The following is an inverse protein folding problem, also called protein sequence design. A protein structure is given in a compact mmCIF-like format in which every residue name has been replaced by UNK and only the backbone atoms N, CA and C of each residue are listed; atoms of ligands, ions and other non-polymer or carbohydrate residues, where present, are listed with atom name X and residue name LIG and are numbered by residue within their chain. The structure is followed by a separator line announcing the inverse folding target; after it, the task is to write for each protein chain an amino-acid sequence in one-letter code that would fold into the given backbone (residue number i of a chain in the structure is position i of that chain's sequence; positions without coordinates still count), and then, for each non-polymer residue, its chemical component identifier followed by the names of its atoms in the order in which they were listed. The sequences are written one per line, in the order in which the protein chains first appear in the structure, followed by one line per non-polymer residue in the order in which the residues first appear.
data_IF_045369442145
#
_entry.id   IF_045369442145
#
_cell.length_a   1.000
_cell.length_b   1.000
_cell.length_c   1.000
_cell.angle_alpha   90.00
_cell.angle_beta   90.00
_cell.angle_gamma   90.00
#
_symmetry.space_group_name_H-M   'P 1'
#
loop_
_entity.id
_entity.type
_entity.pdbx_description
1 polymer ?
#
# COMPACT_ATOMS: atom_id res chain seq x y z
N UNK A 1 21.61 -3.58 47.39
CA UNK A 1 20.59 -2.02 46.51
C UNK A 1 21.04 -2.43 44.59
N UNK A 2 20.03 -3.46 44.44
CA UNK A 2 20.13 -3.79 43.10
C UNK A 2 19.36 -2.68 42.26
N UNK A 3 20.28 -1.98 41.08
CA UNK A 3 19.67 -0.90 40.11
C UNK A 3 19.35 -1.55 39.23
N UNK A 4 18.17 -2.37 39.06
CA UNK A 4 17.09 -2.12 37.79
C UNK A 4 17.46 -1.34 36.93
N UNK A 5 18.12 -1.39 35.88
CA UNK A 5 18.13 -0.95 34.52
C UNK A 5 16.72 -0.93 34.22
N UNK A 6 16.20 0.63 33.52
CA UNK A 6 15.09 -0.14 32.32
C UNK A 6 15.54 -0.61 31.13
N UNK A 7 14.73 -1.77 31.04
CA UNK A 7 14.57 -2.42 29.34
C UNK A 7 14.39 -1.46 28.58
N UNK A 8 15.39 -1.50 27.27
CA UNK A 8 15.74 -0.71 26.38
C UNK A 8 14.48 -0.31 25.06
N UNK A 9 13.82 1.41 25.32
CA UNK A 9 13.26 1.34 24.28
C UNK A 9 13.99 0.92 22.85
N UNK A 10 13.51 0.03 22.43
CA UNK A 10 14.19 -0.07 20.88
C UNK A 10 13.95 1.20 20.04
N UNK A 11 14.68 2.12 19.94
CA UNK A 11 14.82 2.94 19.10
C UNK A 11 14.29 2.22 17.75
N UNK A 12 12.91 2.73 17.16
CA UNK A 12 12.21 2.79 16.17
C UNK A 12 12.84 3.89 15.10
N UNK A 13 13.09 3.45 14.52
CA UNK A 13 14.05 4.56 12.90
C UNK A 13 13.11 5.48 12.69
N UNK A 14 13.45 6.81 12.43
CA UNK A 14 12.53 7.71 12.40
C UNK A 14 11.91 7.11 10.90
N UNK A 15 10.97 7.01 9.95
CA UNK A 15 9.97 7.07 9.46
C UNK A 15 10.47 8.24 7.77
N UNK A 16 10.81 7.49 6.52
CA UNK A 16 11.06 9.18 6.08
C UNK A 16 9.33 9.06 4.87
N UNK A 17 9.15 10.46 4.93
CA UNK A 17 8.07 10.36 3.56
C UNK A 17 8.62 11.62 2.49
N UNK A 18 8.54 11.19 1.38
CA UNK A 18 8.10 11.82 0.23
C UNK A 18 7.25 12.66 -0.55
N UNK A 19 7.08 14.32 0.29
CA UNK A 19 5.96 14.84 -0.04
C UNK A 19 6.52 14.96 -1.99
N UNK A 20 4.82 15.21 -2.52
CA UNK A 20 5.34 15.47 -3.97
C UNK A 20 4.02 16.20 -4.20
N UNK A 21 4.28 17.61 -4.42
CA UNK A 21 2.97 18.22 -5.01
C UNK A 21 3.69 19.86 -5.18
N UNK A 22 3.09 20.31 -6.57
CA UNK A 22 3.76 21.36 -7.36
C UNK A 22 2.97 22.96 -6.36
N UNK A 23 2.09 22.58 -5.80
CA UNK A 23 1.69 23.76 -4.53
C UNK A 23 2.26 24.02 -3.12
N UNK A 24 3.48 24.93 -3.53
CA UNK A 24 4.12 24.80 -2.20
C UNK A 24 3.52 25.32 -1.26
N UNK A 25 2.23 25.67 -1.37
CA UNK A 25 1.27 26.26 0.39
C UNK A 25 0.76 25.02 1.15
N UNK A 26 0.72 23.60 0.08
CA UNK A 26 0.11 22.03 0.45
C UNK A 26 0.71 21.94 0.87
N UNK A 27 2.41 21.48 0.27
CA UNK A 27 3.43 20.83 0.42
C UNK A 27 4.21 21.22 1.92
N UNK A 28 3.93 22.40 2.51
CA UNK A 28 4.58 23.12 3.79
C UNK A 28 3.64 23.03 4.53
N UNK A 29 1.87 22.64 4.70
CA UNK A 29 1.17 22.26 5.44
C UNK A 29 1.19 20.48 5.84
N UNK A 30 1.50 19.79 4.52
CA UNK A 30 2.01 18.32 4.68
C UNK A 30 3.01 17.97 5.63
N UNK A 31 3.93 19.11 5.04
CA UNK A 31 5.23 18.74 5.95
C UNK A 31 5.39 19.01 7.05
N UNK A 32 4.73 20.61 7.76
CA UNK A 32 4.91 20.87 8.95
C UNK A 32 3.68 19.64 10.06
N UNK A 33 3.01 18.76 9.09
CA UNK A 33 1.85 17.81 9.89
C UNK A 33 2.79 16.91 10.35
N UNK A 34 3.54 16.54 8.89
CA UNK A 34 3.76 14.76 9.27
C UNK A 34 5.08 15.12 9.50
N UNK A 35 6.39 16.64 9.62
CA UNK A 35 7.08 16.40 10.93
C UNK A 35 6.63 16.42 12.31
N UNK A 36 5.56 17.28 12.62
CA UNK A 36 5.03 17.11 14.23
C UNK A 36 4.79 15.84 14.43
N UNK A 37 4.35 14.91 13.04
CA UNK A 37 4.02 13.86 13.58
C UNK A 37 4.76 12.73 13.83
N UNK A 38 6.22 13.03 13.96
CA UNK A 38 7.55 12.18 13.89
C UNK A 38 8.22 11.66 12.70
N UNK A 39 7.64 11.63 11.65
CA UNK A 39 8.58 11.77 10.24
C UNK A 39 9.66 12.59 9.91
N UNK A 40 10.25 11.98 9.36
CA UNK A 40 11.43 12.44 8.57
C UNK A 40 10.83 13.24 6.85
N UNK A 41 10.55 14.31 6.63
CA UNK A 41 10.08 14.87 6.04
C UNK A 41 11.49 15.21 4.75
N UNK A 42 11.12 14.74 3.09
CA UNK A 42 11.42 15.25 1.72
C UNK A 42 10.07 16.02 0.70
N UNK A 43 10.85 16.73 0.32
CA UNK A 43 9.93 17.35 -0.25
C UNK A 43 9.98 17.88 -2.25
N UNK A 44 9.23 17.28 -2.97
CA UNK A 44 9.84 17.98 -4.74
C UNK A 44 8.40 18.18 -4.90
N UNK A 45 8.77 19.28 -5.99
CA UNK A 45 7.91 20.12 -6.60
C UNK A 45 7.52 19.52 -7.73
N UNK A 46 7.91 18.65 -8.61
CA UNK A 46 7.94 17.84 -9.98
C UNK A 46 8.37 16.55 -10.47
N UNK A 47 7.56 15.49 -11.18
CA UNK A 47 7.22 14.19 -11.27
C UNK A 47 8.89 13.55 -11.55
N UNK A 48 9.96 14.22 -12.33
CA UNK A 48 10.98 13.72 -12.65
C UNK A 48 11.57 13.59 -11.31
N UNK A 49 11.78 14.65 -10.71
CA UNK A 49 12.36 15.06 -8.98
C UNK A 49 11.99 14.14 -8.65
N UNK A 50 10.73 13.77 -8.59
CA UNK A 50 9.64 12.87 -7.03
C UNK A 50 10.43 11.54 -7.94
N UNK A 51 10.75 10.95 -9.17
CA UNK A 51 11.57 9.82 -9.06
C UNK A 51 12.99 9.99 -9.10
N UNK A 52 13.48 10.85 -8.68
CA UNK A 52 14.97 10.46 -8.76
C UNK A 52 15.23 10.97 -7.22
N UNK A 53 14.12 11.65 -6.48
CA UNK A 53 14.42 11.06 -4.95
C UNK A 53 14.27 9.99 -4.17
N UNK A 54 12.78 9.40 -5.10
CA UNK A 54 12.52 7.98 -4.39
C UNK A 54 13.68 7.10 -4.36
N UNK A 55 14.09 7.13 -5.45
CA UNK A 55 15.58 6.18 -6.02
C UNK A 55 17.07 6.13 -5.34
N UNK A 56 17.17 8.11 -4.53
CA UNK A 56 18.20 8.21 -3.50
C UNK A 56 17.94 8.27 -2.49
N UNK A 57 16.63 8.70 -1.76
CA UNK A 57 16.61 8.56 -0.34
C UNK A 57 15.72 7.03 -0.03
N UNK A 58 15.48 6.22 -0.81
CA UNK A 58 14.64 4.86 -0.33
C UNK A 58 13.57 5.37 0.45
N UNK A 59 12.20 6.40 0.18
CA UNK A 59 11.69 6.77 1.24
C UNK A 59 10.42 5.33 1.97
N UNK A 60 10.04 5.82 3.21
CA UNK A 60 9.70 4.41 3.55
C UNK A 60 7.91 4.42 3.39
N UNK A 61 7.35 5.87 2.94
CA UNK A 61 6.26 6.07 1.77
C UNK A 61 6.19 7.71 0.89
N UNK A 62 5.53 7.61 -0.08
CA UNK A 62 5.46 8.22 -0.98
C UNK A 62 3.84 8.95 -0.95
N UNK A 63 3.90 10.51 -0.82
CA UNK A 63 2.84 11.12 -1.06
C UNK A 63 2.74 12.37 -2.29
N UNK A 64 1.73 11.34 -2.73
CA UNK A 64 1.86 12.37 -4.48
C UNK A 64 0.96 13.05 -4.76
N UNK A 65 1.06 13.87 -5.81
CA UNK A 65 -0.34 14.59 -6.12
C UNK A 65 -0.40 14.06 -7.50
N UNK A 66 -1.35 14.09 -8.28
CA UNK A 66 -1.82 13.49 -9.30
C UNK A 66 -1.34 15.00 -10.09
N UNK A 67 -1.97 16.11 -9.98
CA UNK A 67 -2.06 17.27 -10.61
C UNK A 67 -0.46 18.09 -10.49
N UNK A 68 0.14 17.07 -11.59
CA UNK A 68 2.22 17.58 -11.85
C UNK A 68 2.59 18.63 -12.88
N UNK A 69 2.98 19.71 -12.98
CA UNK A 69 3.51 20.51 -14.20
C UNK A 69 3.96 19.87 -15.41
N UNK A 70 5.70 18.67 -14.80
CA UNK A 70 6.20 17.99 -16.20
C UNK A 70 5.66 16.65 -16.41
N UNK A 71 5.35 15.77 -15.10
CA UNK A 71 4.78 14.18 -15.09
C UNK A 71 3.80 14.36 -14.50
N UNK A 72 2.52 13.67 -14.51
CA UNK A 72 1.31 13.69 -14.03
C UNK A 72 1.36 12.56 -12.61
N UNK A 73 0.63 12.70 -11.66
CA UNK A 73 1.15 11.80 -10.13
C UNK A 73 1.08 10.42 -11.11
N UNK A 74 -0.16 10.04 -11.85
CA UNK A 74 -0.58 8.48 -12.43
C UNK A 74 0.88 8.09 -13.50
N UNK A 75 1.53 8.67 -13.92
CA UNK A 75 2.38 8.02 -14.77
C UNK A 75 4.34 8.58 -13.54
N UNK A 76 4.09 8.99 -12.82
CA UNK A 76 5.35 8.65 -11.30
C UNK A 76 5.00 7.32 -11.02
N UNK A 77 3.57 7.32 -10.06
CA UNK A 77 3.32 6.13 -9.67
C UNK A 77 3.28 4.90 -10.05
N UNK A 78 3.34 5.02 -11.75
CA UNK A 78 3.72 3.60 -12.71
C UNK A 78 5.35 3.58 -13.14
N UNK A 79 6.01 4.38 -12.66
CA UNK A 79 7.50 4.61 -12.86
C UNK A 79 7.88 3.96 -11.77
N UNK A 80 7.57 4.50 -10.87
CA UNK A 80 7.60 4.05 -9.21
C UNK A 80 7.32 2.32 -9.34
N UNK A 81 6.69 1.58 -9.34
CA UNK A 81 5.98 0.23 -10.00
C UNK A 81 6.61 -0.74 -10.87
N UNK A 82 7.29 0.11 -11.59
CA UNK A 82 8.11 -0.79 -12.91
C UNK A 82 9.71 -0.97 -12.30
N UNK A 83 10.41 0.36 -11.13
CA UNK A 83 11.47 0.00 -10.52
C UNK A 83 11.54 -0.66 -9.35
N UNK A 84 12.63 -1.81 -9.71
CA UNK A 84 12.39 -2.69 -8.73
C UNK A 84 12.75 -2.45 -7.16
N UNK A 85 13.76 -1.20 -7.14
CA UNK A 85 14.16 0.08 -5.76
C UNK A 85 12.91 0.22 -5.52
N UNK A 86 11.98 0.56 -5.99
CA UNK A 86 10.89 1.91 -5.26
C UNK A 86 9.48 0.93 -5.57
N UNK A 87 9.34 -0.42 -6.11
CA UNK A 87 8.05 -1.08 -6.49
C UNK A 87 7.13 -1.26 -5.42
N UNK A 88 8.28 -1.45 -4.11
CA UNK A 88 7.40 -1.57 -2.65
C UNK A 88 6.72 -0.49 -2.22
N UNK A 89 7.36 0.45 -2.25
CA UNK A 89 7.39 1.86 -1.46
C UNK A 89 5.81 2.28 -1.28
N UNK A 90 5.40 2.70 -0.35
CA UNK A 90 3.81 2.71 -0.42
C UNK A 90 3.66 3.88 -0.72
N UNK A 91 2.36 4.55 -2.19
CA UNK A 91 2.09 5.54 -2.62
C UNK A 91 0.76 5.87 -2.19
N UNK A 92 0.63 7.12 -1.61
CA UNK A 92 -0.99 7.82 -1.52
C UNK A 92 -0.61 8.73 -2.16
N UNK A 93 -2.06 8.47 -2.82
CA UNK A 93 -2.36 9.63 -4.20
C UNK A 93 -3.10 10.75 -3.57
N UNK A 94 -2.62 12.25 -3.74
CA UNK A 94 -3.54 13.34 -3.16
C UNK A 94 -4.29 13.54 -4.96
N UNK A 95 -5.85 13.52 -4.74
CA UNK A 95 -6.79 13.42 -6.17
C UNK A 95 -7.64 15.24 -6.05
N UNK A 96 -8.28 15.48 -6.84
CA UNK A 96 -9.01 16.62 -6.99
C UNK A 96 -10.62 15.57 -6.38
N UNK A 97 -11.39 16.52 -5.86
CA UNK A 97 -12.50 15.65 -5.49
C UNK A 97 -13.81 15.22 -6.53
N UNK A 98 -13.43 15.62 -8.10
CA UNK A 98 -14.53 15.87 -8.63
C UNK A 98 -13.89 14.48 -9.96
N UNK A 99 -12.75 13.96 -10.11
CA UNK A 99 -12.65 13.31 -10.66
C UNK A 99 -12.96 11.45 -10.20
N UNK A 100 -13.91 10.84 -10.84
CA UNK A 100 -14.57 9.45 -10.08
C UNK A 100 -13.61 8.81 -11.28
N UNK A 101 -13.13 9.23 -12.34
CA UNK A 101 -12.51 8.58 -13.75
C UNK A 101 -10.70 8.06 -12.84
N UNK A 102 -10.50 9.38 -12.60
CA UNK A 102 -8.76 9.57 -11.81
C UNK A 102 -8.73 8.44 -10.77
N UNK A 103 -9.62 8.37 -10.05
CA UNK A 103 -9.55 7.43 -8.70
C UNK A 103 -9.72 5.85 -9.36
N UNK A 104 -10.36 5.43 -10.26
CA UNK A 104 -10.41 4.67 -10.93
C UNK A 104 -9.67 4.29 -11.85
N UNK A 105 -8.63 5.50 -12.51
CA UNK A 105 -7.72 5.03 -12.57
C UNK A 105 -6.36 5.40 -12.41
N UNK A 106 -6.12 6.00 -11.61
CA UNK A 106 -4.97 6.03 -10.62
C UNK A 106 -4.60 4.43 -9.58
N UNK A 107 -5.74 3.93 -8.85
CA UNK A 107 -5.58 2.61 -8.82
C UNK A 107 -5.32 1.89 -9.91
N UNK A 108 -6.03 1.82 -10.87
CA UNK A 108 -5.41 0.95 -12.08
C UNK A 108 -4.00 0.86 -12.31
N UNK A 109 -3.15 1.71 -11.84
CA UNK A 109 -1.53 1.84 -11.53
C UNK A 109 -0.83 1.12 -10.30
N UNK A 110 -1.19 1.28 -9.51
CA UNK A 110 -0.99 0.71 -8.40
C UNK A 110 -0.33 1.28 -6.76
N UNK A 111 -1.31 2.36 -6.67
CA UNK A 111 -1.21 3.34 -5.89
C UNK A 111 -1.93 2.50 -4.56
N UNK A 112 -1.54 2.98 -3.18
CA UNK A 112 -1.86 1.80 -2.07
C UNK A 112 -3.00 2.54 -0.94
N UNK A 113 -3.38 3.65 -1.28
CA UNK A 113 -4.83 4.40 -0.51
C UNK A 113 -4.82 5.83 -1.74
N UNK A 114 -5.74 6.88 -1.44
CA UNK A 114 -6.22 7.71 -2.06
C UNK A 114 -6.56 8.82 -1.17
N UNK A 115 -6.30 10.17 -0.88
CA UNK A 115 -7.24 11.24 -0.37
C UNK A 115 -7.52 12.01 -1.20
N UNK A 116 -8.23 12.93 -1.28
CA UNK A 116 -9.38 13.54 -2.36
C UNK A 116 -9.15 15.12 -1.47
N UNK A 117 -8.35 16.31 -2.20
CA UNK A 117 -8.64 17.44 -2.10
C UNK A 117 -9.88 18.30 -1.90
N UNK A 118 -10.55 19.17 -0.97
CA UNK A 118 -9.19 19.21 0.11
C UNK A 118 -9.46 18.29 0.89
N UNK A 119 -8.47 17.89 1.64
CA UNK A 119 -8.41 17.02 2.77
C UNK A 119 -7.77 17.75 4.47
N UNK A 120 -7.96 16.86 5.47
CA UNK A 120 -8.08 17.08 6.79
C UNK A 120 -6.88 16.64 6.95
N UNK A 121 -5.91 17.14 7.61
CA UNK A 121 -4.25 16.84 7.96
C UNK A 121 -4.36 15.84 9.09
N UNK A 122 -5.58 15.28 9.93
CA UNK A 122 -5.44 14.47 10.49
C UNK A 122 -5.79 12.64 10.05
N UNK A 123 -6.48 13.24 9.37
CA UNK A 123 -6.67 12.41 8.17
C UNK A 123 -5.61 11.93 7.52
N UNK A 124 -4.83 12.29 6.78
CA UNK A 124 -3.44 12.13 6.32
C UNK A 124 -2.53 11.79 6.74
N UNK A 125 -2.19 12.04 7.84
CA UNK A 125 -1.52 11.36 9.12
C UNK A 125 -2.03 10.08 9.44
N UNK A 126 -2.99 10.01 9.46
CA UNK A 126 -3.44 8.42 9.96
C UNK A 126 -3.64 7.68 8.97
N UNK A 127 -3.51 8.07 7.70
CA UNK A 127 -3.66 6.94 6.24
C UNK A 127 -2.15 6.84 6.61
N UNK A 128 -1.21 8.06 6.50
CA UNK A 128 0.37 7.66 6.25
C UNK A 128 1.07 6.55 7.24
N UNK A 129 0.16 6.67 8.60
CA UNK A 129 0.32 5.62 9.60
C UNK A 129 -0.12 3.99 9.71
N UNK A 130 -0.96 4.21 8.77
CA UNK A 130 -1.68 2.91 8.08
C UNK A 130 -0.95 1.99 7.02
N UNK A 131 -0.50 2.95 6.24
CA UNK A 131 0.47 2.11 5.28
C UNK A 131 1.54 1.88 5.65
N UNK A 132 2.20 2.68 6.50
CA UNK A 132 3.60 2.24 7.38
C UNK A 132 3.38 1.26 8.14
N UNK A 133 2.21 0.88 9.12
CA UNK A 133 2.24 0.21 10.39
C UNK A 133 2.25 -1.33 9.25
N UNK A 134 1.74 -1.31 8.27
CA UNK A 134 1.09 -2.80 7.08
C UNK A 134 2.63 -3.38 6.69
N UNK A 135 3.39 -2.36 6.25
CA UNK A 135 4.55 -2.33 5.78
C UNK A 135 5.38 -3.00 6.72
N UNK A 136 5.64 -2.88 8.27
CA UNK A 136 5.90 -3.18 9.38
C UNK A 136 5.74 -4.48 9.68
N UNK A 137 4.18 -4.79 9.69
CA UNK A 137 3.97 -5.87 9.97
C UNK A 137 4.09 -7.55 9.50
N UNK A 138 4.30 -6.91 7.88
CA UNK A 138 4.95 -7.95 7.07
C UNK A 138 6.05 -8.17 7.26
N UNK A 139 7.06 -7.19 7.77
CA UNK A 139 8.44 -7.41 8.44
C UNK A 139 8.45 -8.15 9.38
N UNK A 140 8.02 -7.80 10.50
CA UNK A 140 7.54 -8.95 11.91
C UNK A 140 7.06 -10.00 12.06
N UNK A 141 6.01 -10.47 10.77
CA UNK A 141 5.15 -11.62 10.93
C UNK A 141 5.95 -12.54 9.85
N UNK A 142 7.84 -11.84 9.13
CA UNK A 142 8.52 -12.41 8.46
C UNK A 142 9.48 -13.29 9.49
N UNK A 143 9.62 -12.88 10.96
CA UNK A 143 10.67 -13.84 12.05
C UNK A 143 11.43 -15.24 11.58
N UNK A 144 12.05 -15.56 11.92
CA UNK A 144 12.79 -17.02 11.55
C UNK A 144 11.38 -17.52 12.23
N UNK A 145 10.98 -17.69 11.11
CA UNK A 145 9.88 -18.97 11.45
C UNK A 145 8.52 -18.62 10.31
N UNK A 146 8.97 -17.54 9.36
CA UNK A 146 7.65 -17.28 8.73
C UNK A 146 6.97 -18.25 7.77
N UNK A 147 5.56 -18.55 7.81
CA UNK A 147 5.03 -19.82 7.61
C UNK A 147 5.02 -19.82 5.57
N UNK A 148 5.24 -21.11 5.44
CA UNK A 148 4.75 -21.30 3.45
C UNK A 148 3.00 -20.96 3.51
N UNK A 149 2.63 -20.36 3.26
CA UNK A 149 1.01 -20.89 3.02
C UNK A 149 0.62 -21.35 1.27
N UNK A 150 0.22 -22.24 1.41
CA UNK A 150 -0.58 -23.22 -0.08
C UNK A 150 -1.91 -22.86 -0.15
N UNK A 151 -2.56 -22.91 -1.85
CA UNK A 151 -3.14 -22.77 -1.90
C UNK A 151 -3.03 -23.58 -3.43
N UNK A 152 -3.17 -24.76 -4.18
CA UNK A 152 -2.98 -25.43 -5.09
C UNK A 152 -2.00 -25.31 -5.30
N UNK A 153 -1.76 -24.60 -6.38
CA UNK A 153 -0.75 -24.22 -7.12
C UNK A 153 0.10 -23.00 -6.71
N UNK A 154 -0.10 -22.25 -6.04
CA UNK A 154 -0.31 -20.55 -5.16
C UNK A 154 0.63 -20.88 -3.80
N UNK A 155 1.82 -20.70 -3.60
CA UNK A 155 2.46 -20.50 -2.54
C UNK A 155 2.70 -19.09 -2.23
N UNK A 156 2.51 -18.43 -0.87
CA UNK A 156 3.10 -17.24 -0.23
C UNK A 156 3.86 -17.28 0.56
N UNK A 157 5.12 -17.06 1.18
CA UNK A 157 6.25 -17.28 2.17
C UNK A 157 6.48 -15.54 3.19
N UNK A 158 6.11 -15.75 3.82
CA UNK A 158 5.86 -15.03 5.15
C UNK A 158 7.21 -13.83 5.24
N UNK A 159 7.98 -14.88 4.90
CA UNK A 159 9.52 -14.28 5.95
C UNK A 159 10.25 -13.86 4.47
N UNK A 160 10.54 -14.14 3.12
CA UNK A 160 10.35 -13.89 1.89
C UNK A 160 9.90 -12.76 1.17
N UNK A 161 8.87 -12.77 1.74
CA UNK A 161 7.56 -11.93 1.39
C UNK A 161 7.81 -12.03 -0.46
N UNK A 162 7.79 -13.45 -0.58
CA UNK A 162 8.05 -13.88 -2.34
C UNK A 162 6.57 -14.59 -2.47
N UNK A 163 5.69 -14.43 -3.44
CA UNK A 163 4.12 -15.13 -4.10
C UNK A 163 4.73 -15.83 -5.24
N UNK A 164 4.73 -17.37 -4.99
CA UNK A 164 4.46 -17.91 -6.87
C UNK A 164 3.60 -18.56 -6.99
N UNK A 165 3.21 -18.77 -8.08
CA UNK A 165 2.28 -19.57 -9.08
C UNK A 165 2.92 -20.62 -9.93
N UNK A 166 2.95 -22.28 -9.77
CA UNK A 166 3.32 -23.29 -10.47
C UNK A 166 4.97 -22.90 -10.25
N UNK A 167 5.41 -22.64 -9.67
CA UNK A 167 6.96 -22.08 -9.37
C UNK A 167 7.35 -20.17 -10.14
N UNK A 168 6.35 -20.27 -10.85
CA UNK A 168 6.82 -18.75 -11.20
C UNK A 168 6.55 -17.51 -10.36
N UNK A 169 7.68 -17.01 -10.03
CA UNK A 169 7.64 -15.74 -8.87
C UNK A 169 6.30 -14.62 -9.98
N UNK A 170 5.29 -14.48 -8.82
CA UNK A 170 4.30 -13.47 -8.63
C UNK A 170 5.15 -11.92 -7.87
N UNK A 171 5.57 -10.93 -8.96
CA UNK A 171 5.65 -9.83 -8.03
C UNK A 171 3.89 -8.70 -7.78
N UNK A 172 4.14 -8.60 -6.44
CA UNK A 172 3.08 -7.81 -5.76
C UNK A 172 3.44 -6.72 -5.19
N UNK A 173 2.57 -5.84 -5.12
CA UNK A 173 2.99 -4.84 -4.36
C UNK A 173 2.60 -4.54 -2.77
N UNK A 174 2.80 -3.77 -1.81
CA UNK A 174 2.58 -4.40 0.06
C UNK A 174 1.19 -4.22 -0.21
N UNK A 175 0.57 -3.93 -0.73
CA UNK A 175 -1.57 -3.87 -0.39
C UNK A 175 -1.93 -4.78 -0.97
N UNK A 176 -1.21 -5.22 -2.30
CA UNK A 176 -1.39 -6.55 -3.08
C UNK A 176 -1.42 -8.13 -2.16
N UNK A 177 0.29 -8.09 -1.99
CA UNK A 177 0.59 -9.29 -0.79
C UNK A 177 -0.05 -9.01 0.25
N UNK A 178 -0.51 -7.98 1.37
CA UNK A 178 -1.04 -7.96 2.66
C UNK A 178 -2.74 -8.53 1.91
N UNK A 179 -3.38 -8.08 0.96
CA UNK A 179 -4.56 -8.53 0.53
C UNK A 179 -4.89 -10.55 0.14
N UNK A 180 -3.45 -10.68 -0.47
CA UNK A 180 -3.43 -12.01 -0.71
C UNK A 180 -3.54 -12.76 0.24
N UNK A 181 -2.49 -12.54 1.55
CA UNK A 181 -1.85 -13.13 2.22
C UNK A 181 -3.28 -13.40 3.51
N UNK A 182 -4.51 -12.58 3.53
CA UNK A 182 -5.35 -12.36 3.64
C UNK A 182 -6.33 -13.47 3.93
N UNK A 183 -6.20 -13.66 2.58
CA UNK A 183 -7.43 -14.93 1.90
C UNK A 183 -6.44 -16.48 1.84
N UNK A 184 -5.22 -16.40 1.96
CA UNK A 184 -4.57 -17.45 1.95
C UNK A 184 -4.48 -17.66 2.97
N UNK A 185 -4.58 -16.77 4.43
CA UNK A 185 -4.92 -17.13 5.92
C UNK A 185 -6.04 -17.96 6.48
N UNK A 186 -7.27 -17.31 5.50
CA UNK A 186 -8.86 -18.30 5.47
C UNK A 186 -9.22 -18.79 4.21
N UNK A 187 -8.35 -19.93 3.76
CA UNK A 187 -8.52 -20.45 2.32
C UNK A 187 -10.26 -21.04 2.79
N UNK A 188 -10.90 -20.91 1.38
CA UNK A 188 -12.80 -21.45 1.63
C UNK A 188 -13.40 -20.91 2.53
N UNK A 189 -12.72 -19.97 2.98
CA UNK A 189 -14.05 -18.97 4.00
C UNK A 189 -14.61 -17.71 3.39
N UNK A 190 -15.47 -17.30 3.27
CA UNK A 190 -16.17 -15.63 2.76
C UNK A 190 -15.73 -14.95 3.49
N UNK A 191 -14.70 -14.09 3.04
CA UNK A 191 -13.96 -12.67 3.93
C UNK A 191 -15.48 -11.26 3.27
N UNK A 192 -16.57 -11.09 4.02
CA UNK A 192 -17.53 -9.51 3.97
C UNK A 192 -15.77 -8.34 3.53
N UNK A 193 -16.97 -7.34 3.26
CA UNK A 193 -16.03 -6.35 2.23
C UNK A 193 -15.31 -5.80 3.88
N UNK A 194 -16.42 -5.39 4.74
CA UNK A 194 -16.06 -4.64 6.18
C UNK A 194 -14.48 -5.19 6.38
N UNK A 195 -14.63 -6.50 6.66
CA UNK A 195 -13.60 -7.74 7.39
C UNK A 195 -12.02 -7.20 6.32
N UNK A 196 -12.57 -7.04 5.24
CA UNK A 196 -11.22 -7.14 4.19
C UNK A 196 -10.79 -5.68 4.93
N UNK A 197 -11.22 -5.09 4.56
CA UNK A 197 -10.96 -3.33 4.88
C UNK A 197 -10.28 -2.95 5.92
N UNK A 198 -11.14 -4.03 6.61
CA UNK A 198 -10.83 -3.76 8.06
C UNK A 198 -9.16 -4.08 8.48
N UNK A 199 -9.25 -5.10 8.33
CA UNK A 199 -7.61 -6.24 7.99
C UNK A 199 -6.33 -5.85 7.25
N UNK A 200 -7.22 -5.31 5.88
CA UNK A 200 -5.94 -4.72 4.98
C UNK A 200 -5.78 -3.27 5.17
N UNK A 201 -6.77 -2.21 4.97
CA UNK A 201 -6.74 -0.97 5.01
C UNK A 201 -6.76 -0.41 6.60
N UNK A 202 -7.02 -0.96 7.52
CA UNK A 202 -7.11 -0.56 8.71
C UNK A 202 -8.45 0.14 9.27
N UNK A 203 -8.82 -0.15 10.79
CA UNK A 203 -9.92 0.18 11.31
C UNK A 203 -10.74 1.59 11.11
N UNK A 204 -9.42 2.51 10.80
CA UNK A 204 -9.62 4.10 10.84
C UNK A 204 -9.60 3.68 9.40
N UNK A 205 -10.11 3.13 8.51
CA UNK A 205 -10.11 3.48 6.80
C UNK A 205 -11.03 4.32 6.46
N UNK A 206 -11.42 5.71 5.92
CA UNK A 206 -12.59 6.48 5.70
C UNK A 206 -12.40 6.77 4.31
N UNK A 207 -11.88 5.67 3.43
CA UNK A 207 -12.01 5.61 2.47
C UNK A 207 -13.19 4.69 1.56
N UNK A 208 -13.64 4.65 0.10
CA UNK A 208 -14.61 3.41 -0.45
C UNK A 208 -14.55 2.41 -0.56
N UNK A 209 -15.33 1.61 -0.44
CA UNK A 209 -15.42 0.13 -0.04
C UNK A 209 -14.99 -0.38 -1.59
N UNK A 210 -15.42 0.40 -2.84
CA UNK A 210 -14.79 0.04 -4.25
C UNK A 210 -13.46 -0.17 -4.49
N UNK A 211 -12.18 0.04 -3.43
CA UNK A 211 -10.55 -0.31 -3.31
C UNK A 211 -10.86 -1.57 -3.29
N UNK A 212 -11.47 -2.15 -2.46
CA UNK A 212 -11.36 -3.48 -2.57
C UNK A 212 -11.65 -4.39 -3.77
N UNK A 213 -12.56 -4.42 -4.72
CA UNK A 213 -12.63 -4.23 -5.68
C UNK A 213 -11.83 -4.47 -6.98
N UNK A 214 -11.10 -3.40 -6.93
CA UNK A 214 -9.67 -2.94 -7.88
C UNK A 214 -8.76 -3.47 -7.21
N UNK A 215 -8.10 -3.99 -6.04
CA UNK A 215 -7.06 -4.59 -5.74
C UNK A 215 -7.47 -5.96 -5.76
N UNK A 216 -8.86 -6.95 -5.68
CA UNK A 216 -9.09 -8.04 -6.36
C UNK A 216 -9.00 -8.37 -7.42
N UNK A 217 -9.11 -7.18 -8.36
CA UNK A 217 -8.61 -7.10 -10.32
C UNK A 217 -7.44 -7.20 -10.02
N UNK A 218 -6.60 -6.57 -9.94
CA UNK A 218 -5.24 -6.59 -9.92
C UNK A 218 -4.65 -7.99 -9.41
N UNK A 219 -5.17 -8.53 -8.08
CA UNK A 219 -4.51 -10.10 -7.93
C UNK A 219 -5.28 -10.88 -8.93
N UNK A 220 -6.37 -10.92 -9.42
CA UNK A 220 -6.76 -11.99 -10.67
C UNK A 220 -5.90 -11.73 -11.82
N UNK A 221 -5.49 -10.36 -12.08
CA UNK A 221 -4.83 -10.12 -13.36
C UNK A 221 -3.16 -10.83 -13.33
N UNK A 222 -2.52 -11.17 -11.75
CA UNK A 222 -1.32 -11.51 -11.57
C UNK A 222 -1.67 -13.07 -11.23
N UNK A 223 -2.54 -13.64 -11.02
CA UNK A 223 -2.74 -15.18 -10.36
C UNK A 223 -3.25 -15.93 -11.44
N UNK A 224 -4.51 -15.11 -11.41
CA UNK A 224 -5.42 -16.33 -12.52
C UNK A 224 -4.96 -16.16 -14.01
N UNK A 225 -5.29 -17.28 -14.49
CA UNK A 225 -5.21 -17.55 -15.82
C UNK A 225 -5.97 -17.15 -16.86
N UNK A 226 -7.20 -16.74 -16.15
CA UNK A 226 -8.08 -15.99 -16.90
C UNK A 226 -8.55 -15.49 -16.06
N UNK A 227 -8.71 -13.52 -15.95
CA UNK A 227 -9.05 -12.91 -14.75
C UNK A 227 -10.38 -12.75 -15.09
N UNK A 228 -11.41 -12.97 -15.78
CA UNK A 228 -13.06 -12.72 -16.13
C UNK A 228 -13.44 -13.82 -15.28
N UNK A 229 -12.86 -15.04 -15.53
CA UNK A 229 -13.16 -16.45 -15.16
C UNK A 229 -12.83 -17.06 -13.78
N UNK A 230 -12.60 -16.33 -12.20
CA UNK A 230 -11.32 -16.43 -11.64
C UNK A 230 -11.66 -17.72 -10.75
N UNK A 231 -10.35 -18.16 -11.30
CA UNK A 231 -10.18 -20.31 -10.16
C UNK A 231 -10.18 -19.92 -8.58
N UNK A 232 -9.40 -19.26 -8.21
CA UNK A 232 -8.37 -18.57 -6.86
C UNK A 232 -9.71 -17.44 -6.43
N UNK A 233 -9.98 -16.17 -6.90
CA UNK A 233 -10.18 -15.08 -5.90
C UNK A 233 -11.99 -14.99 -6.16
N UNK A 234 -12.59 -15.75 -6.10
CA UNK A 234 -14.09 -15.61 -6.30
C UNK A 234 -15.16 -14.90 -5.62
N UNK A 235 -15.89 -14.24 -6.01
CA UNK A 235 -16.63 -12.94 -5.73
C UNK A 235 -18.01 -13.63 -5.35
N UNK A 236 -18.35 -13.13 -4.29
CA UNK A 236 -19.52 -13.74 -3.47
C UNK A 236 -20.51 -12.90 -3.48
N UNK A 237 -21.47 -12.44 -4.42
CA UNK A 237 -22.41 -11.93 -4.67
C UNK A 237 -23.02 -10.62 -3.43
N UNK A 238 -23.11 -9.79 -3.27
CA UNK A 238 -23.60 -8.88 -2.09
C UNK A 238 -22.98 -9.60 -0.65
N UNK A 239 -22.03 -10.18 -0.60
CA UNK A 239 -21.61 -10.44 0.76
C UNK A 239 -19.91 -10.10 0.36
N UNK A 240 -18.93 -10.29 -0.38
CA UNK A 240 -17.31 -10.26 -0.07
C UNK A 240 -16.60 -11.22 -0.90
N UNK A 241 -15.36 -11.63 -0.77
CA UNK A 241 -15.01 -13.23 -1.55
C UNK A 241 -14.64 -13.90 -0.96
N UNK A 242 -13.58 -14.93 -1.72
CA UNK A 242 -13.37 -15.97 -1.16
C UNK A 242 -12.35 -16.21 -1.76
N UNK A 243 -10.79 -16.94 -1.14
CA UNK A 243 -10.11 -17.94 -2.21
C UNK A 243 -10.69 -19.15 -2.07
N UNK A 244 -10.23 -19.61 -2.88
CA UNK A 244 -10.66 -21.25 -3.98
C UNK A 244 -9.75 -21.67 -4.50
N UNK A 245 -9.09 -22.84 -4.57
CA UNK A 245 -8.08 -23.40 -5.45
C UNK A 245 -8.58 -24.83 -6.19
#
# INVERSE_FOLDING_TARGET
MNQQQPAGQSSQAIQRVLVVDDEMAITNVIRLGMEHAGFLVSCASEGYQALDMAQRLNPDLVILDVMLPDLDGFEVCRRLRENQGTTNIPILMLTAKDDVKDRVQGLNIGADDYLTKPFNLAELVARVRALLRRQQRVIEAGGPGGRVLTVADLTLDEAAHEVKRGGRIIELTATEFNLLHLFMMHPRQVLDRQTILNRVWGYDFMGETNIIEVYVRYLREKIEDEPSAPRFIQTVRGIGYVLKG
#
